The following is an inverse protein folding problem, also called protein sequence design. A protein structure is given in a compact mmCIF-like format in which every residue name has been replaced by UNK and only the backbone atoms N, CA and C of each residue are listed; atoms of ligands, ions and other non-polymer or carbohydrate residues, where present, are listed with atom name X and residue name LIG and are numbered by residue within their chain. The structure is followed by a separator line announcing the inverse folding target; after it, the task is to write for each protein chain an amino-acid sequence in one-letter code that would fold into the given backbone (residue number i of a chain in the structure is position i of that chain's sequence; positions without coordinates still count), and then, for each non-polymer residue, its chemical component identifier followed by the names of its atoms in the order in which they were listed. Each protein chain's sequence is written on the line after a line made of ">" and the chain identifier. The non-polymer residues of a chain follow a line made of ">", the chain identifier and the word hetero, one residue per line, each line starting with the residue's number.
data_IF_684679184175
#
_entry.id   IF_684679184175
#
_cell.length_a   1.000
_cell.length_b   1.000
_cell.length_c   1.000
_cell.angle_alpha   90.00
_cell.angle_beta   90.00
_cell.angle_gamma   90.00
#
_symmetry.space_group_name_H-M   'P 1'
#
loop_
_entity.id
_entity.type
_entity.pdbx_description
1 polymer ?
#
# COMPACT_ATOMS: atom_id res chain seq x y z
N UNK A 1 34.08 48.99 31.69
CA UNK A 1 33.52 47.66 31.62
C UNK A 1 31.61 47.61 32.29
N UNK A 2 30.53 47.53 31.63
CA UNK A 2 29.57 47.32 32.27
C UNK A 2 28.53 47.12 31.30
N UNK A 3 28.38 45.51 31.88
CA UNK A 3 27.53 44.66 31.58
C UNK A 3 25.97 44.82 30.97
N UNK A 4 25.19 44.68 30.22
CA UNK A 4 24.20 44.73 29.69
C UNK A 4 23.57 43.78 29.87
N UNK A 5 22.01 43.60 30.45
CA UNK A 5 21.39 42.23 31.10
C UNK A 5 20.76 41.99 30.24
N UNK A 6 20.53 40.19 30.42
CA UNK A 6 19.97 39.26 29.72
C UNK A 6 18.73 39.74 30.26
N UNK A 7 17.87 39.90 28.62
CA UNK A 7 16.33 39.79 28.67
C UNK A 7 16.22 37.96 28.99
N UNK A 8 14.71 38.15 29.46
CA UNK A 8 14.46 36.34 29.95
C UNK A 8 13.52 36.67 28.54
N UNK A 9 13.74 35.70 28.10
CA UNK A 9 12.46 34.76 26.79
C UNK A 9 11.49 34.20 27.68
N UNK A 10 10.41 34.89 27.85
CA UNK A 10 8.89 34.15 28.17
C UNK A 10 8.55 33.11 26.84
N UNK A 11 8.64 32.02 26.65
CA UNK A 11 8.03 30.83 26.43
C UNK A 11 6.65 31.05 26.98
N UNK A 12 5.95 31.20 26.29
CA UNK A 12 4.48 31.29 26.65
C UNK A 12 4.25 29.67 26.30
N UNK A 13 4.08 28.71 26.84
CA UNK A 13 3.16 27.48 26.53
C UNK A 13 2.03 27.52 26.50
N UNK A 14 1.35 27.53 25.01
CA UNK A 14 0.25 27.37 24.69
C UNK A 14 -0.70 25.99 25.56
N UNK A 15 -1.10 25.89 26.33
CA UNK A 15 -1.74 25.00 26.78
C UNK A 15 -2.80 24.17 25.62
N UNK A 16 -2.24 23.38 24.30
CA UNK A 16 -3.07 23.15 23.34
C UNK A 16 -3.89 22.07 24.50
N UNK A 17 -5.35 22.63 24.68
CA UNK A 17 -6.19 21.55 25.81
C UNK A 17 -6.24 20.09 24.99
N UNK A 18 -5.71 19.63 25.36
CA UNK A 18 -5.60 17.92 24.70
C UNK A 18 -7.44 17.79 24.17
N UNK A 19 -7.36 17.33 22.83
CA UNK A 19 -8.44 16.55 22.49
C UNK A 19 -8.26 14.84 22.60
N UNK A 20 -8.55 14.44 23.65
CA UNK A 20 -8.60 12.87 24.21
C UNK A 20 -9.13 12.54 22.92
N UNK A 21 -8.61 11.29 22.18
CA UNK A 21 -9.28 10.62 21.50
C UNK A 21 -10.21 10.29 22.15
N UNK A 22 -11.78 10.39 22.03
CA UNK A 22 -12.78 10.32 22.73
C UNK A 22 -12.98 8.55 21.57
N UNK A 23 -12.47 7.44 22.66
CA UNK A 23 -12.66 6.02 22.02
C UNK A 23 -14.38 5.76 21.98
N UNK A 24 -14.69 5.88 20.63
CA UNK A 24 -16.18 5.03 20.57
C UNK A 24 -15.88 3.84 20.65
N UNK A 25 -16.94 3.14 21.67
CA UNK A 25 -16.48 2.11 21.66
C UNK A 25 -17.48 1.23 20.83
N UNK A 26 -17.12 -0.15 20.14
CA UNK A 26 -17.48 -0.61 18.78
C UNK A 26 -18.93 -0.96 19.46
N UNK A 27 -20.18 -0.86 18.86
CA UNK A 27 -21.36 -1.57 19.30
C UNK A 27 -21.14 -2.97 19.34
N UNK A 28 -22.00 -3.52 20.67
CA UNK A 28 -21.82 -4.97 20.67
C UNK A 28 -23.50 -5.57 19.84
N UNK A 29 -22.92 -7.03 19.01
CA UNK A 29 -24.18 -7.34 18.56
C UNK A 29 -23.91 -8.44 18.92
N UNK A 30 -25.18 -9.03 19.01
CA UNK A 30 -25.79 -10.65 19.74
C UNK A 30 -26.42 -11.25 18.88
N UNK A 31 -26.82 -11.05 17.75
CA UNK A 31 -27.67 -11.94 15.75
C UNK A 31 -27.63 -13.51 16.36
N UNK A 32 -28.47 -14.24 15.38
CA UNK A 32 -27.72 -15.20 15.03
C UNK A 32 -26.47 -15.84 14.54
N UNK A 33 -26.29 -16.93 14.18
CA UNK A 33 -24.67 -16.94 13.89
C UNK A 33 -24.95 -17.05 11.80
N UNK A 34 -24.31 -16.36 11.28
CA UNK A 34 -24.35 -15.39 10.12
C UNK A 34 -23.47 -15.57 9.63
N UNK A 35 -22.71 -16.38 8.72
CA UNK A 35 -21.06 -16.47 8.01
C UNK A 35 -21.28 -15.55 6.60
N UNK A 36 -20.61 -14.09 6.59
CA UNK A 36 -20.60 -13.53 5.17
C UNK A 36 -19.70 -12.79 5.01
N UNK A 37 -18.97 -13.21 4.06
CA UNK A 37 -17.52 -12.91 3.62
C UNK A 37 -17.56 -11.73 2.52
N UNK A 38 -17.00 -10.68 2.97
CA UNK A 38 -16.84 -9.69 2.03
C UNK A 38 -15.96 -9.66 1.18
N UNK A 39 -14.87 -10.30 1.79
CA UNK A 39 -13.52 -10.23 0.51
C UNK A 39 -12.87 -11.26 1.18
N UNK A 40 -12.21 -12.18 0.42
CA UNK A 40 -12.06 -12.06 -1.00
C UNK A 40 -13.65 -12.50 -2.12
N UNK A 41 -13.44 -12.00 -2.52
CA UNK A 41 -14.88 -11.79 -3.69
C UNK A 41 -14.45 -13.00 -4.45
N UNK A 42 -15.69 -13.57 -5.96
CA UNK A 42 -15.25 -14.67 -6.32
C UNK A 42 -14.47 -13.90 -7.25
N UNK A 43 -13.85 -12.76 -7.93
CA UNK A 43 -12.89 -12.08 -8.61
C UNK A 43 -11.68 -12.27 -8.48
N UNK A 44 -10.73 -12.75 -9.25
CA UNK A 44 -9.19 -12.87 -9.63
C UNK A 44 -8.59 -11.89 -8.41
N UNK A 45 -7.85 -12.31 -7.53
CA UNK A 45 -6.95 -11.66 -6.79
C UNK A 45 -5.40 -11.83 -6.92
N UNK A 46 -4.94 -10.43 -7.09
CA UNK A 46 -3.62 -10.17 -7.22
C UNK A 46 -2.22 -10.47 -5.44
N UNK A 47 -2.39 -11.69 -5.30
CA UNK A 47 -2.28 -12.32 -4.08
C UNK A 47 -0.89 -13.11 -4.52
N UNK A 48 0.46 -13.18 -3.43
CA UNK A 48 1.68 -13.42 -3.35
C UNK A 48 1.15 -14.54 -2.44
N UNK A 49 1.47 -14.31 -1.03
CA UNK A 49 1.90 -15.06 0.14
C UNK A 49 0.64 -15.24 0.81
N UNK A 50 0.01 -13.84 1.61
CA UNK A 50 -1.10 -14.22 1.93
C UNK A 50 -2.31 -13.24 1.48
N UNK A 51 -3.61 -13.31 1.83
CA UNK A 51 -4.37 -12.35 1.67
C UNK A 51 -5.57 -12.02 2.75
N UNK A 52 -6.17 -10.76 2.58
CA UNK A 52 -6.95 -10.08 3.27
C UNK A 52 -8.27 -10.81 3.09
N UNK A 53 -8.79 -11.24 4.32
CA UNK A 53 -10.14 -11.87 4.70
C UNK A 53 -11.09 -11.21 6.16
N UNK A 54 -11.82 -10.95 5.15
CA UNK A 54 -12.87 -9.82 6.11
C UNK A 54 -14.40 -10.11 5.96
N UNK A 55 -15.31 -9.57 6.57
CA UNK A 55 -16.67 -10.24 7.18
C UNK A 55 -17.31 -9.88 8.14
N UNK A 56 -18.56 -10.53 8.19
CA UNK A 56 -19.42 -10.67 9.65
C UNK A 56 -19.69 -11.90 10.01
N UNK A 57 -19.68 -12.33 11.21
CA UNK A 57 -20.27 -13.61 11.71
C UNK A 57 -21.64 -13.20 12.51
N UNK A 58 -22.58 -11.94 12.15
CA UNK A 58 -23.76 -11.95 12.91
C UNK A 58 -23.55 -11.28 14.26
N UNK A 59 -22.59 -12.20 15.32
CA UNK A 59 -22.27 -11.69 16.77
C UNK A 59 -20.99 -11.44 17.15
N UNK A 60 -20.64 -10.42 18.15
CA UNK A 60 -19.57 -10.33 18.40
C UNK A 60 -18.95 -12.09 19.72
N UNK A 61 -20.11 -12.28 20.71
CA UNK A 61 -20.08 -14.02 20.85
C UNK A 61 -20.11 -14.88 19.94
N UNK A 62 -19.62 -14.94 18.79
CA UNK A 62 -19.13 -16.04 18.07
C UNK A 62 -17.68 -15.95 17.98
N UNK A 63 -17.64 -17.19 17.33
CA UNK A 63 -15.70 -18.12 17.34
C UNK A 63 -15.36 -18.32 15.97
N UNK A 64 -14.71 -17.48 15.31
CA UNK A 64 -14.42 -17.77 13.85
C UNK A 64 -13.08 -18.44 13.84
N UNK A 65 -12.68 -19.23 12.84
CA UNK A 65 -11.50 -19.80 12.78
C UNK A 65 -11.13 -20.33 11.40
N UNK A 66 -10.01 -19.56 10.50
CA UNK A 66 -9.72 -20.14 9.34
C UNK A 66 -8.43 -20.56 9.26
N UNK A 67 -8.69 -21.79 8.46
CA UNK A 67 -7.47 -22.95 8.81
C UNK A 67 -7.44 -23.30 10.15
N UNK A 68 -7.86 -23.46 10.11
CA UNK A 68 -7.81 -23.81 11.87
C UNK A 68 -7.20 -22.94 13.52
N UNK A 69 -6.71 -21.62 12.07
CA UNK A 69 -6.36 -20.44 13.19
C UNK A 69 -7.51 -19.65 13.59
N UNK A 70 -7.21 -19.48 15.38
CA UNK A 70 -8.43 -18.56 15.56
C UNK A 70 -8.10 -17.35 15.19
N UNK A 71 -9.26 -16.01 14.78
CA UNK A 71 -9.33 -15.14 14.57
C UNK A 71 -10.34 -14.05 15.02
N UNK A 72 -10.13 -13.62 15.33
CA UNK A 72 -10.72 -12.13 15.93
C UNK A 72 -11.62 -11.58 15.64
N UNK A 73 -12.68 -11.61 16.69
CA UNK A 73 -14.22 -11.18 16.13
C UNK A 73 -14.43 -9.55 17.01
N UNK A 74 -14.59 -9.10 16.25
CA UNK A 74 -15.47 -7.80 17.24
C UNK A 74 -16.63 -7.88 17.75
N UNK A 75 -17.00 -6.61 18.49
CA UNK A 75 -17.96 -6.50 19.43
C UNK A 75 -19.03 -6.75 18.55
N UNK A 76 -19.36 -6.57 17.21
CA UNK A 76 -20.42 -6.00 16.58
C UNK A 76 -20.39 -7.11 15.49
N UNK A 77 -19.40 -8.32 15.64
CA UNK A 77 -19.40 -9.37 14.85
C UNK A 77 -19.07 -9.29 13.50
N UNK A 78 -18.09 -7.89 13.52
CA UNK A 78 -17.10 -7.85 12.24
C UNK A 78 -15.70 -8.29 13.22
N UNK A 79 -15.06 -8.99 11.55
CA UNK A 79 -13.91 -9.54 11.68
C UNK A 79 -12.85 -8.78 10.61
N UNK A 80 -11.83 -8.89 10.52
CA UNK A 80 -10.33 -8.90 9.61
C UNK A 80 -9.36 -9.34 9.63
N UNK A 81 -8.53 -9.94 8.73
CA UNK A 81 -7.49 -10.47 9.37
C UNK A 81 -6.29 -10.72 7.68
N UNK A 82 -5.05 -10.90 8.03
CA UNK A 82 -4.49 -12.02 6.78
C UNK A 82 -3.89 -12.98 7.16
N UNK A 83 -4.68 -14.01 6.36
CA UNK A 83 -4.35 -15.20 6.40
C UNK A 83 -3.03 -15.71 4.84
N UNK A 84 -2.35 -16.50 5.82
CA UNK A 84 -1.24 -16.97 4.32
C UNK A 84 -2.38 -18.31 3.48
N UNK A 85 -2.01 -18.07 1.94
CA UNK A 85 -2.67 -18.56 1.17
C UNK A 85 -2.08 -20.11 1.15
N UNK A 86 -3.26 -20.60 1.13
CA UNK A 86 -2.66 -22.71 1.65
C UNK A 86 -2.38 -22.98 0.63
N UNK A 87 -1.45 -24.16 0.47
CA UNK A 87 -1.23 -24.70 -0.78
C UNK A 87 -2.09 -25.41 -1.38
N UNK A 88 -2.48 -25.50 -2.62
CA UNK A 88 -3.33 -25.92 -3.45
C UNK A 88 -3.28 -25.64 -4.98
N UNK A 89 -4.25 -25.92 -6.16
CA UNK A 89 -4.47 -25.23 -7.33
C UNK A 89 -5.50 -25.73 -7.59
N UNK A 90 -6.74 -24.67 -7.56
CA UNK A 90 -6.52 -23.43 -6.73
C UNK A 90 -6.12 -23.48 -5.62
N UNK A 91 -5.71 -22.79 -4.49
CA UNK A 91 -5.60 -22.44 -3.43
C UNK A 91 -7.45 -22.73 -2.56
N UNK A 92 -7.48 -23.06 -1.47
CA UNK A 92 -8.63 -23.19 -0.75
C UNK A 92 -8.52 -22.52 0.75
N UNK A 93 -9.84 -21.65 1.26
CA UNK A 93 -9.43 -21.64 2.66
C UNK A 93 -10.91 -22.12 3.52
N UNK A 94 -10.40 -22.30 4.24
CA UNK A 94 -11.52 -23.51 5.47
C UNK A 94 -11.62 -22.47 6.74
N UNK A 95 -13.25 -22.30 6.66
CA UNK A 95 -13.79 -21.10 7.62
C UNK A 95 -14.84 -22.14 8.63
N UNK A 96 -14.87 -21.65 9.65
CA UNK A 96 -15.51 -22.41 10.74
C UNK A 96 -15.86 -21.41 11.52
N UNK A 97 -16.74 -20.98 11.85
CA UNK A 97 -17.51 -19.80 12.41
C UNK A 97 -18.77 -21.15 14.00
N UNK A 98 -18.50 -20.76 14.61
CA UNK A 98 -19.34 -21.39 16.04
C UNK A 98 -19.91 -20.11 16.82
N UNK A 99 -21.13 -20.43 17.53
CA UNK A 99 -21.71 -19.87 18.85
C UNK A 99 -22.50 -20.86 19.31
N UNK A 100 -22.15 -21.05 20.65
CA UNK A 100 -23.16 -22.28 21.55
C UNK A 100 -22.78 -23.47 20.74
N UNK A 101 -23.93 -24.30 20.48
CA UNK A 101 -24.54 -25.31 19.50
C UNK A 101 -23.99 -25.13 18.19
N UNK A 102 -24.70 -24.14 17.89
CA UNK A 102 -24.05 -23.78 15.92
C UNK A 102 -22.89 -23.58 15.55
N UNK A 103 -22.85 -24.31 14.49
CA UNK A 103 -21.40 -24.21 13.75
C UNK A 103 -21.47 -23.97 11.99
N UNK A 104 -20.96 -23.52 11.94
CA UNK A 104 -21.15 -23.11 10.00
C UNK A 104 -19.71 -23.23 9.78
N UNK A 105 -19.88 -24.43 8.78
CA UNK A 105 -18.47 -24.62 7.98
C UNK A 105 -18.60 -24.17 6.29
N UNK A 106 -17.48 -23.27 5.78
CA UNK A 106 -17.64 -22.49 5.13
C UNK A 106 -16.29 -23.03 4.33
N UNK A 107 -16.25 -23.39 2.70
CA UNK A 107 -14.40 -23.43 1.95
C UNK A 107 -14.77 -22.24 1.12
N UNK A 108 -13.89 -21.51 0.67
CA UNK A 108 -13.46 -20.73 -0.14
C UNK A 108 -12.17 -20.89 -1.12
N UNK A 109 -12.75 -21.16 -2.44
CA UNK A 109 -11.51 -21.25 -3.12
C UNK A 109 -11.00 -19.63 -3.44
N UNK A 110 -9.73 -19.78 -3.53
CA UNK A 110 -9.11 -18.31 -3.97
C UNK A 110 -8.61 -18.37 -5.56
N UNK A 111 -9.33 -17.21 -6.49
CA UNK A 111 -8.82 -17.89 -7.93
C UNK A 111 -7.56 -16.71 -7.96
N UNK A 112 -6.31 -17.24 -7.99
CA UNK A 112 -4.84 -16.22 -8.25
C UNK A 112 -4.78 -15.26 -10.47
N UNK A 113 -5.48 -14.12 -10.16
CA UNK A 113 -4.84 -13.20 -10.86
C UNK A 113 -3.56 -14.19 -11.39
N UNK A 114 -3.86 -14.51 -13.06
CA UNK A 114 -2.85 -14.66 -13.47
C UNK A 114 -1.88 -13.42 -13.91
N UNK A 115 -0.81 -12.80 -13.98
CA UNK A 115 0.16 -12.13 -14.36
C UNK A 115 0.61 -13.07 -15.85
N UNK A 116 0.19 -12.72 -16.76
CA UNK A 116 1.56 -13.65 -17.75
C UNK A 116 2.52 -12.56 -17.34
N UNK A 117 3.66 -13.57 -16.90
CA UNK A 117 5.25 -13.11 -16.23
C UNK A 117 5.44 -11.90 -17.24
N UNK A 118 5.30 -10.51 -16.74
CA UNK A 118 6.22 -9.93 -18.22
C UNK A 118 7.56 -9.98 -18.12
N UNK A 119 8.36 -11.52 -19.04
CA UNK A 119 9.34 -11.89 -19.10
C UNK A 119 10.24 -10.92 -18.87
N UNK A 120 10.80 -11.02 -17.39
CA UNK A 120 12.00 -10.21 -17.02
C UNK A 120 13.04 -10.42 -18.55
N UNK A 121 13.18 -9.31 -19.01
CA UNK A 121 14.58 -9.22 -19.68
C UNK A 121 15.29 -9.07 -19.45
N UNK A 122 16.33 -9.84 -18.95
CA UNK A 122 17.82 -10.02 -18.41
C UNK A 122 18.45 -8.30 -18.43
N UNK A 123 18.55 -7.91 -17.87
CA UNK A 123 19.02 -6.67 -17.65
C UNK A 123 19.71 -6.29 -18.48
N UNK A 124 19.61 -5.85 -19.83
CA UNK A 124 20.20 -5.15 -20.97
C UNK A 124 20.66 -3.85 -20.32
N UNK A 125 22.07 -3.48 -20.45
CA UNK A 125 22.52 -1.84 -20.09
C UNK A 125 21.13 -1.38 -20.76
N UNK A 126 20.65 -0.10 -20.24
CA UNK A 126 19.03 0.12 -20.56
C UNK A 126 20.16 1.22 -22.03
N UNK A 127 19.31 0.70 -23.44
CA UNK A 127 19.95 1.30 -24.40
C UNK A 127 19.45 2.93 -24.49
N UNK A 128 18.38 2.61 -23.48
CA UNK A 128 17.90 4.31 -23.78
C UNK A 128 17.14 4.74 -22.34
N UNK A 129 17.51 5.62 -21.93
CA UNK A 129 17.39 6.96 -20.77
C UNK A 129 16.42 7.61 -21.21
N UNK A 130 15.18 7.34 -20.24
CA UNK A 130 14.21 8.73 -20.12
C UNK A 130 13.93 9.69 -19.05
N UNK A 131 13.77 10.95 -19.09
CA UNK A 131 13.16 11.97 -18.64
C UNK A 131 12.30 11.71 -18.25
N UNK A 132 11.30 12.09 -17.04
CA UNK A 132 9.83 11.93 -17.01
C UNK A 132 9.56 13.59 -16.79
N UNK A 133 8.75 14.25 -17.60
CA UNK A 133 8.10 15.89 -17.97
C UNK A 133 6.80 15.41 -18.33
N UNK A 134 5.98 16.43 -17.72
CA UNK A 134 4.40 16.55 -18.00
C UNK A 134 4.53 18.11 -18.63
N UNK A 135 4.12 18.20 -19.61
CA UNK A 135 3.46 19.56 -20.37
C UNK A 135 3.03 20.04 -19.09
N UNK A 136 3.08 21.43 -18.88
CA UNK A 136 2.23 22.36 -18.34
C UNK A 136 0.80 22.08 -18.95
N UNK A 137 -0.32 21.91 -18.10
CA UNK A 137 -1.77 21.66 -18.89
C UNK A 137 -2.27 23.24 -18.88
N UNK A 138 -2.70 23.72 -19.51
CA UNK A 138 -3.52 24.79 -20.32
C UNK A 138 -4.62 25.53 -19.04
N UNK A 139 -4.73 24.66 -18.47
CA UNK A 139 -5.64 25.07 -16.35
C UNK A 139 -4.90 25.51 -16.04
N UNK A 140 -5.41 27.00 -15.47
CA UNK A 140 -4.88 27.98 -14.50
C UNK A 140 -4.28 27.61 -13.25
N UNK A 141 -4.72 26.15 -12.92
CA UNK A 141 -4.20 25.54 -11.64
C UNK A 141 -3.08 24.43 -11.58
N UNK A 142 -2.58 24.13 -13.10
CA UNK A 142 -1.10 23.15 -13.51
C UNK A 142 0.10 23.36 -13.43
N UNK A 143 0.22 25.41 -13.50
CA UNK A 143 1.16 25.82 -13.69
C UNK A 143 1.75 26.13 -12.46
N UNK A 144 1.46 25.90 -11.19
CA UNK A 144 2.17 25.94 -9.89
C UNK A 144 2.14 24.51 -9.40
N UNK A 145 1.36 23.62 -10.02
CA UNK A 145 1.60 22.25 -9.05
C UNK A 145 2.63 21.10 -10.02
N UNK A 146 3.52 20.84 -8.72
CA UNK A 146 4.61 19.87 -9.02
C UNK A 146 3.60 18.11 -9.14
N UNK A 147 3.19 18.15 -10.46
CA UNK A 147 1.99 17.15 -10.31
C UNK A 147 2.96 15.78 -10.80
N UNK A 148 3.32 14.58 -9.52
CA UNK A 148 3.78 13.23 -10.02
C UNK A 148 3.52 13.02 -11.20
N UNK A 149 4.28 12.04 -12.15
CA UNK A 149 3.65 10.77 -12.92
C UNK A 149 3.47 10.33 -12.38
N UNK A 150 2.02 9.10 -12.85
CA UNK A 150 1.66 8.33 -11.98
C UNK A 150 2.07 6.79 -12.90
N UNK A 151 2.84 5.88 -12.16
CA UNK A 151 3.60 4.83 -12.60
C UNK A 151 2.15 3.68 -12.56
N UNK A 152 2.08 2.27 -13.34
CA UNK A 152 1.37 1.59 -13.27
C UNK A 152 1.77 0.27 -13.18
N UNK A 153 1.43 -0.35 -13.03
CA UNK A 153 1.88 -2.26 -12.68
C UNK A 153 1.70 -2.86 -14.34
N UNK A 154 0.73 -2.65 -14.92
CA UNK A 154 0.53 -3.09 -16.63
C UNK A 154 0.45 -1.95 -17.31
N UNK A 155 0.33 -1.79 -19.00
CA UNK A 155 0.35 -1.38 -20.33
C UNK A 155 -1.20 -0.97 -19.74
N UNK A 156 -2.07 0.15 -19.55
CA UNK A 156 -3.19 0.80 -19.40
C UNK A 156 -3.84 0.65 -18.36
N UNK A 157 -3.16 -0.53 -17.15
CA UNK A 157 -3.82 -0.94 -15.92
C UNK A 157 -4.22 0.27 -15.03
N UNK A 158 -4.44 0.22 -13.78
CA UNK A 158 -4.55 0.90 -12.44
C UNK A 158 -2.98 1.69 -12.01
N UNK A 159 -3.46 3.02 -11.72
CA UNK A 159 -2.54 4.02 -11.16
C UNK A 159 -1.51 3.01 -10.04
N UNK A 160 -0.33 3.10 -9.67
CA UNK A 160 0.09 2.53 -8.98
C UNK A 160 1.30 2.87 -7.87
N UNK A 161 2.23 4.31 -8.49
CA UNK A 161 3.21 4.47 -7.76
C UNK A 161 2.88 6.13 -8.11
N UNK A 162 3.58 6.91 -7.42
CA UNK A 162 3.79 8.34 -7.54
C UNK A 162 5.09 8.41 -7.85
N UNK A 163 5.85 9.05 -8.74
CA UNK A 163 7.04 9.40 -9.42
C UNK A 163 7.24 10.81 -9.64
N UNK A 164 8.35 11.45 -8.99
CA UNK A 164 8.59 12.68 -9.08
C UNK A 164 8.50 13.03 -10.92
N UNK A 165 8.86 14.10 -11.32
CA UNK A 165 9.01 15.03 -12.59
C UNK A 165 10.33 14.93 -12.35
N UNK A 166 11.41 15.28 -13.44
CA UNK A 166 12.74 15.12 -13.86
C UNK A 166 13.36 14.06 -13.95
N UNK A 167 12.67 12.94 -13.02
CA UNK A 167 13.81 12.00 -12.83
C UNK A 167 14.24 11.42 -14.20
N UNK A 168 15.34 10.75 -14.20
CA UNK A 168 15.84 9.94 -15.45
C UNK A 168 15.75 8.12 -14.97
N UNK A 169 15.29 7.28 -15.68
CA UNK A 169 14.87 5.84 -15.29
C UNK A 169 15.75 5.55 -16.54
N UNK A 170 15.85 4.55 -16.53
CA UNK A 170 16.38 3.47 -17.75
C UNK A 170 15.00 2.95 -18.22
N UNK A 171 15.15 2.53 -19.54
CA UNK A 171 13.62 1.79 -20.16
C UNK A 171 14.28 0.61 -21.17
N UNK A 172 12.99 -0.28 -20.43
CA UNK A 172 13.50 -2.00 -20.53
C UNK A 172 12.77 -2.51 -21.15
N UNK A 173 11.13 -2.09 -21.63
CA UNK A 173 10.74 -2.47 -22.84
C UNK A 173 9.65 -1.45 -22.89
N UNK A 174 8.82 -1.19 -24.28
CA UNK A 174 8.42 -0.02 -24.72
C UNK A 174 7.04 -0.97 -25.15
N UNK A 175 6.00 -0.47 -25.30
CA UNK A 175 4.51 -0.43 -26.29
C UNK A 175 4.45 0.99 -27.26
N UNK A 176 3.16 0.80 -28.50
CA UNK A 176 3.33 1.92 -29.24
C UNK A 176 2.58 3.00 -28.11
N UNK A 177 2.17 2.70 -27.15
CA UNK A 177 1.32 4.04 -26.25
C UNK A 177 2.25 4.04 -24.89
N UNK A 178 3.02 3.15 -24.31
CA UNK A 178 3.36 3.14 -23.04
C UNK A 178 5.28 2.51 -22.83
N UNK A 179 5.70 2.96 -22.05
CA UNK A 179 7.33 2.81 -21.64
C UNK A 179 7.03 2.12 -20.43
N UNK A 180 7.96 0.91 -20.29
CA UNK A 180 8.35 0.16 -19.11
C UNK A 180 9.83 1.06 -18.58
N UNK A 181 9.75 1.80 -17.31
CA UNK A 181 10.73 1.91 -16.57
C UNK A 181 11.06 1.14 -15.81
N UNK A 182 12.88 1.00 -15.28
CA UNK A 182 12.99 0.47 -14.31
C UNK A 182 13.53 1.13 -12.76
N UNK A 183 12.81 0.79 -12.23
CA UNK A 183 13.03 1.74 -10.61
C UNK A 183 14.19 0.46 -10.15
N UNK A 184 14.37 -0.06 -9.87
CA UNK A 184 15.46 -1.00 -9.27
C UNK A 184 15.57 -2.43 -9.89
N UNK A 185 16.05 -3.78 -9.45
CA UNK A 185 16.32 -4.54 -9.91
C UNK A 185 15.22 -5.55 -10.39
N UNK A 186 14.35 -5.50 -9.72
CA UNK A 186 13.31 -6.37 -10.12
C UNK A 186 11.72 -5.65 -9.53
N UNK A 187 12.29 -4.15 -9.80
CA UNK A 187 10.80 -3.52 -9.72
C UNK A 187 10.90 -2.91 -11.27
N UNK A 188 9.67 -2.37 -12.06
CA UNK A 188 9.11 -1.57 -12.80
C UNK A 188 8.03 -1.09 -12.99
N UNK A 189 7.84 0.11 -13.43
CA UNK A 189 6.61 0.44 -14.02
C UNK A 189 6.38 1.22 -15.51
N UNK A 190 4.97 0.78 -15.63
CA UNK A 190 4.38 1.80 -16.78
C UNK A 190 4.30 2.71 -16.57
N UNK A 191 4.58 3.84 -17.74
CA UNK A 191 4.09 5.37 -17.67
C UNK A 191 4.01 5.39 -19.68
N UNK A 192 2.59 6.70 -19.94
CA UNK A 192 2.53 6.94 -20.97
C UNK A 192 4.08 7.57 -21.62
N UNK A 193 3.79 6.99 -23.15
CA UNK A 193 5.17 7.47 -23.73
C UNK A 193 5.03 9.09 -23.60
N UNK A 194 3.50 10.01 -24.03
CA UNK A 194 3.71 11.17 -23.52
C UNK A 194 4.09 12.02 -21.97
N UNK A 195 4.43 11.21 -21.56
CA UNK A 195 5.00 11.93 -20.18
C UNK A 195 6.40 11.59 -20.01
N UNK A 196 7.39 11.32 -20.88
CA UNK A 196 8.60 11.17 -20.90
C UNK A 196 9.14 11.32 -22.38
N UNK A 197 10.65 12.06 -22.19
CA UNK A 197 11.46 12.44 -23.22
C UNK A 197 12.65 11.94 -23.21
N UNK A 198 12.90 11.68 -24.52
CA UNK A 198 14.26 10.23 -24.33
C UNK A 198 15.40 11.69 -24.05
N UNK A 199 16.37 11.13 -23.68
CA UNK A 199 17.60 12.08 -23.15
C UNK A 199 18.90 10.34 -22.64
N UNK A 200 20.17 11.57 -23.22
CA UNK A 200 21.77 10.54 -23.38
C UNK A 200 21.89 10.10 -21.69
N UNK A 201 22.42 8.88 -22.11
CA UNK A 201 22.89 8.23 -20.41
C UNK A 201 24.09 9.62 -20.15
N UNK A 202 23.87 10.02 -19.35
CA UNK A 202 24.61 10.90 -18.76
C UNK A 202 25.64 10.12 -17.60
N UNK A 203 26.81 10.01 -17.58
CA UNK A 203 27.33 9.22 -16.38
C UNK A 203 27.52 10.21 -15.32
N UNK A 204 26.66 10.32 -14.50
CA UNK A 204 26.65 11.42 -13.57
C UNK A 204 26.46 10.09 -12.29
N UNK A 205 27.11 9.75 -11.58
CA UNK A 205 27.48 9.06 -10.65
C UNK A 205 26.23 9.54 -9.69
N UNK A 206 25.00 8.61 -9.10
CA UNK A 206 23.71 8.76 -8.21
C UNK A 206 24.54 9.89 -7.06
N UNK A 207 24.75 11.18 -6.90
CA UNK A 207 24.96 11.42 -5.52
C UNK A 207 23.98 11.04 -4.07
N UNK A 208 23.54 9.95 -4.05
CA UNK A 208 22.78 9.50 -3.00
C UNK A 208 23.54 10.17 -1.69
N UNK A 209 22.92 11.24 -0.98
CA UNK A 209 23.12 11.48 0.13
C UNK A 209 22.95 10.38 1.66
N UNK A 210 23.45 10.68 1.85
CA UNK A 210 23.57 9.25 3.38
C UNK A 210 22.74 9.94 4.02
N UNK A 211 21.43 8.57 4.10
CA UNK A 211 20.72 8.75 5.08
C UNK A 211 20.82 8.97 6.41
N UNK A 212 20.76 10.42 7.21
CA UNK A 212 20.83 10.41 8.31
C UNK A 212 19.82 9.81 9.15
N UNK A 213 19.90 8.59 10.45
CA UNK A 213 19.18 8.00 10.59
C UNK A 213 18.80 8.78 12.08
N UNK A 214 17.78 9.63 12.15
CA UNK A 214 17.37 10.61 13.74
C UNK A 214 16.51 9.33 14.58
N UNK A 215 17.49 9.04 15.21
CA UNK A 215 16.96 8.14 16.19
C UNK A 215 16.36 8.87 17.87
N UNK A 216 14.97 8.72 17.30
CA UNK A 216 14.18 9.23 18.56
C UNK A 216 14.10 9.13 20.08
N UNK A 217 14.80 9.75 20.74
CA UNK A 217 15.07 9.18 22.34
C UNK A 217 13.70 8.65 22.91
N UNK A 218 13.78 7.52 23.11
CA UNK A 218 12.37 6.99 23.93
C UNK A 218 12.99 7.37 25.60
N UNK A 219 12.19 8.69 25.85
CA UNK A 219 12.22 9.39 27.32
C UNK A 219 11.60 8.12 28.13
N UNK A 220 11.69 7.14 29.19
CA UNK A 220 10.98 6.20 30.09
C UNK A 220 11.59 7.24 31.23
N UNK A 221 10.32 7.03 31.68
CA UNK A 221 9.68 8.30 32.74
C UNK A 221 9.75 7.08 33.63
N UNK A 222 10.67 6.93 34.78
CA UNK A 222 10.20 5.85 36.06
C UNK A 222 8.93 6.78 37.08
#
# INVERSE_FOLDING_TARGET
>A
MKALGSLPVVVASALLAGCSPQEFPIPAADGPLSLQIRYPTEEPVWVTDSISVWGTIGSGKARLRIDGRSIRVEPDGGFATFVPIPPGDPPTLELEASKGDSVIHRTLPITRARSTPLQSAEPRPAARWVRLSRPPSDTVDAATQARPIYGRWTPGGALALPIPQEVRLPVDAETPGDLRLRLARDVAVWISRTDAEDVSPRLVPPLVGSPRLTQSATSSVF
#
